data_IF_330288464007
#
_entry.id   IF_330288464007
#
_cell.length_a   1.000
_cell.length_b   1.000
_cell.length_c   1.000
_cell.angle_alpha   90.00
_cell.angle_beta   90.00
_cell.angle_gamma   90.00
#
_symmetry.space_group_name_H-M   'P 1'
#
loop_
_entity.id
_entity.type
_entity.pdbx_description
1 polymer ?
#
# COMPACT_ATOMS: atom_id res chain seq x y z
N UNK A 1 -6.51 11.98 63.68
CA UNK A 1 -6.25 12.65 62.31
C UNK A 1 -5.69 12.10 60.93
N UNK A 2 -5.99 10.63 61.04
CA UNK A 2 -4.67 9.26 60.27
C UNK A 2 -5.61 9.05 59.07
N UNK A 3 -6.62 8.82 59.19
CA UNK A 3 -7.30 8.26 58.18
C UNK A 3 -7.74 9.28 56.65
N UNK A 4 -7.84 10.20 56.60
CA UNK A 4 -7.75 11.34 55.49
C UNK A 4 -6.19 10.63 54.93
N UNK A 5 -5.30 10.92 55.19
CA UNK A 5 -4.21 10.52 54.39
C UNK A 5 -4.25 10.04 53.67
N UNK A 6 -4.68 8.30 54.56
CA UNK A 6 -4.73 7.14 54.16
C UNK A 6 -5.46 6.66 52.70
N UNK A 7 -6.62 7.55 53.14
CA UNK A 7 -7.53 7.39 51.66
C UNK A 7 -7.27 8.68 50.92
N UNK A 8 -6.45 9.38 50.90
CA UNK A 8 -6.10 10.35 49.85
C UNK A 8 -4.93 9.55 48.83
N UNK A 9 -4.08 8.61 49.64
CA UNK A 9 -2.84 7.85 49.58
C UNK A 9 -3.66 6.97 48.11
N UNK A 10 -4.85 6.03 48.82
CA UNK A 10 -4.83 4.67 48.11
C UNK A 10 -6.27 5.50 46.89
N UNK A 11 -6.58 6.34 47.06
CA UNK A 11 -6.93 7.44 45.64
C UNK A 11 -6.07 7.63 44.52
N UNK A 12 -4.72 8.29 45.05
CA UNK A 12 -3.38 8.23 43.91
C UNK A 12 -2.92 7.14 43.77
N UNK A 13 -2.95 5.58 44.18
CA UNK A 13 -2.92 4.86 43.54
C UNK A 13 -3.80 4.19 42.76
N UNK A 14 -4.67 4.33 42.98
CA UNK A 14 -5.91 3.82 42.44
C UNK A 14 -6.01 4.93 40.83
N UNK A 15 -5.81 5.97 41.25
CA UNK A 15 -5.70 7.08 39.81
C UNK A 15 -4.49 6.74 38.61
N UNK A 16 -2.77 5.81 39.30
CA UNK A 16 -1.86 5.55 38.59
C UNK A 16 -2.45 4.31 37.77
N UNK A 17 -3.24 3.46 38.43
CA UNK A 17 -3.93 2.15 37.89
C UNK A 17 -4.91 2.17 36.41
N UNK A 18 -4.85 3.46 36.46
CA UNK A 18 -6.31 4.08 35.42
C UNK A 18 -5.29 4.26 33.96
N UNK A 19 -4.35 4.84 34.77
CA UNK A 19 -3.55 5.59 33.57
C UNK A 19 -2.76 4.42 32.53
N UNK A 20 -2.60 2.81 33.25
CA UNK A 20 -1.77 2.10 32.24
C UNK A 20 -2.42 1.06 31.46
N UNK A 21 -3.75 2.22 30.70
CA UNK A 21 -4.13 1.16 29.66
C UNK A 21 -3.68 2.05 27.93
N UNK A 22 -2.62 1.39 27.91
CA UNK A 22 -1.82 1.99 27.02
C UNK A 22 -2.64 1.39 25.68
N UNK A 23 -3.17 1.32 25.25
CA UNK A 23 -3.54 1.61 23.37
C UNK A 23 -2.54 0.83 22.36
N UNK A 24 -1.91 -0.04 22.33
CA UNK A 24 -0.61 -0.46 21.25
C UNK A 24 -1.37 -0.51 20.14
N UNK A 25 -2.48 -0.69 20.02
CA UNK A 25 -3.13 -1.37 18.70
C UNK A 25 -2.94 0.01 17.75
N UNK A 26 -2.88 1.45 18.06
CA UNK A 26 -2.90 2.26 17.66
C UNK A 26 -1.27 2.98 16.77
N UNK A 27 -0.59 2.31 17.93
CA UNK A 27 0.58 2.55 17.24
C UNK A 27 1.50 1.75 15.95
N UNK A 28 1.20 0.42 16.08
CA UNK A 28 1.64 -0.11 14.77
C UNK A 28 0.74 -0.25 13.65
N UNK A 29 -0.51 0.21 13.39
CA UNK A 29 -1.34 0.59 12.70
C UNK A 29 -1.01 1.91 12.05
N UNK A 30 -0.50 2.85 12.86
CA UNK A 30 -0.29 4.58 12.43
C UNK A 30 1.20 3.96 11.70
N UNK A 31 2.29 3.22 12.43
CA UNK A 31 3.37 3.07 12.17
C UNK A 31 3.34 2.75 10.75
N UNK A 32 2.47 1.41 9.73
CA UNK A 32 2.45 1.15 8.76
C UNK A 32 1.94 2.04 8.29
N UNK A 33 0.92 2.78 8.38
CA UNK A 33 0.20 4.04 7.30
C UNK A 33 1.07 4.79 6.91
N UNK A 34 2.17 5.41 7.77
CA UNK A 34 3.20 6.22 7.59
C UNK A 34 4.46 5.69 6.49
N UNK A 35 4.53 3.95 6.77
CA UNK A 35 5.40 3.53 5.61
C UNK A 35 4.47 3.78 4.44
N UNK A 36 3.10 3.41 4.63
CA UNK A 36 2.60 3.62 3.30
C UNK A 36 2.75 4.67 2.75
N UNK A 37 2.14 5.83 3.34
CA UNK A 37 2.76 7.42 2.53
C UNK A 37 4.22 7.49 2.38
N UNK A 38 4.89 7.17 2.55
CA UNK A 38 5.93 7.21 2.17
C UNK A 38 6.20 6.33 0.58
N UNK A 39 6.00 5.58 0.46
CA UNK A 39 6.19 4.63 -0.80
C UNK A 39 5.00 4.35 -1.35
N UNK A 40 3.85 4.98 -1.45
CA UNK A 40 2.42 4.84 -2.18
C UNK A 40 3.16 5.09 -3.86
N UNK A 41 3.20 6.26 -3.83
CA UNK A 41 3.69 6.56 -5.30
C UNK A 41 4.90 6.15 -6.11
N UNK A 42 5.95 6.06 -5.42
CA UNK A 42 7.10 5.48 -6.18
C UNK A 42 6.67 4.07 -6.67
N UNK A 43 5.25 3.32 -5.25
CA UNK A 43 5.22 2.30 -5.49
C UNK A 43 4.42 1.87 -7.14
N UNK A 44 3.43 3.02 -7.00
CA UNK A 44 2.52 2.56 -8.67
C UNK A 44 3.73 3.06 -9.62
N UNK A 45 4.29 3.87 -9.60
CA UNK A 45 5.16 4.48 -10.70
C UNK A 45 6.39 3.16 -11.25
N UNK A 46 6.07 1.94 -10.25
CA UNK A 46 7.37 1.44 -10.61
C UNK A 46 6.55 0.05 -10.82
N UNK A 47 5.29 -0.02 -10.62
CA UNK A 47 4.63 -1.54 -10.73
C UNK A 47 3.03 -1.05 -11.77
N UNK A 48 2.79 0.47 -11.95
CA UNK A 48 1.60 0.29 -12.60
C UNK A 48 2.39 0.34 -13.98
N UNK A 49 1.98 -0.82 -14.94
CA UNK A 49 2.16 -1.00 -16.84
C UNK A 49 1.25 0.11 -17.29
N UNK A 50 2.04 0.36 -18.12
CA UNK A 50 1.77 1.25 -19.68
C UNK A 50 1.49 0.01 -20.32
N UNK A 51 0.55 -0.51 -21.29
CA UNK A 51 0.07 -1.47 -21.71
C UNK A 51 0.83 -1.17 -23.60
N UNK A 52 0.85 0.01 -24.04
CA UNK A 52 1.54 0.47 -24.96
C UNK A 52 2.97 0.43 -24.72
N UNK A 53 3.95 0.87 -23.59
CA UNK A 53 5.25 0.21 -23.62
C UNK A 53 5.92 -1.17 -23.32
N UNK A 54 4.75 -1.89 -22.94
CA UNK A 54 4.98 -3.32 -22.25
C UNK A 54 4.98 -4.11 -23.36
N UNK A 55 4.51 -4.18 -24.34
CA UNK A 55 4.51 -4.86 -25.85
C UNK A 55 5.85 -5.50 -26.72
N UNK A 56 6.94 -4.54 -26.09
CA UNK A 56 8.81 -4.22 -26.43
C UNK A 56 8.51 -3.47 -28.05
N UNK A 57 7.38 -2.80 -28.58
CA UNK A 57 7.30 -1.99 -29.55
C UNK A 57 8.18 -1.00 -29.46
N UNK A 58 8.88 -0.71 -30.47
CA UNK A 58 10.31 0.38 -30.67
C UNK A 58 9.53 1.53 -30.76
N UNK A 59 9.01 2.79 -30.37
CA UNK A 59 8.70 3.64 -30.71
C UNK A 59 9.60 4.83 -31.16
N UNK A 60 9.38 5.68 -32.21
CA UNK A 60 10.20 6.98 -32.70
C UNK A 60 10.00 7.68 -31.38
N UNK A 61 11.27 8.58 -31.21
CA UNK A 61 10.92 9.54 -30.21
C UNK A 61 9.97 10.25 -29.83
N UNK A 62 9.28 10.55 -31.20
CA UNK A 62 7.87 11.71 -30.95
C UNK A 62 7.05 10.67 -30.80
N UNK A 63 6.52 9.46 -30.64
CA UNK A 63 5.69 8.23 -30.13
C UNK A 63 5.76 8.32 -28.65
N UNK A 64 7.48 8.32 -28.43
CA UNK A 64 7.68 7.91 -26.43
C UNK A 64 7.26 9.63 -26.20
N UNK A 65 7.90 10.33 -26.73
CA UNK A 65 7.18 11.99 -26.25
C UNK A 65 5.86 12.14 -26.30
N UNK A 66 4.91 11.57 -26.90
CA UNK A 66 3.42 11.31 -27.18
C UNK A 66 3.05 10.53 -25.97
N UNK A 67 3.62 9.70 -25.67
CA UNK A 67 3.64 8.61 -24.75
C UNK A 67 3.56 8.92 -23.78
N UNK A 68 4.56 9.89 -22.60
CA UNK A 68 4.84 10.50 -22.02
C UNK A 68 3.56 11.72 -21.83
N UNK A 69 3.23 12.30 -22.40
CA UNK A 69 2.40 13.57 -22.52
C UNK A 69 0.77 12.73 -22.39
N UNK A 70 0.55 11.67 -22.65
CA UNK A 70 -0.90 10.64 -22.35
C UNK A 70 -0.47 10.30 -21.12
N UNK A 71 0.51 9.99 -20.12
CA UNK A 71 0.61 9.46 -19.42
C UNK A 71 0.25 10.25 -17.96
N UNK A 72 -0.26 11.42 -18.37
CA UNK A 72 -0.85 12.55 -17.43
C UNK A 72 -2.01 12.35 -17.15
N UNK A 73 -2.90 12.10 -16.03
CA UNK A 73 -3.96 12.16 -15.47
C UNK A 73 -4.60 10.81 -15.81
N UNK A 74 -3.80 9.54 -15.65
CA UNK A 74 -4.21 8.10 -15.75
C UNK A 74 -5.10 8.41 -14.91
N UNK A 75 -6.42 7.55 -15.02
CA UNK A 75 -7.22 6.59 -13.52
C UNK A 75 -6.93 5.49 -13.30
N UNK A 76 -6.74 5.32 -12.08
CA UNK A 76 -6.14 3.66 -11.61
C UNK A 76 -7.06 3.44 -10.21
N UNK A 77 -7.36 2.35 -10.87
CA UNK A 77 -8.92 1.70 -9.28
C UNK A 77 -7.54 1.17 -8.36
N UNK A 78 -7.91 1.13 -7.18
CA UNK A 78 -7.32 0.95 -6.17
C UNK A 78 -8.15 0.35 -4.82
N UNK A 79 -7.72 -0.94 -5.03
CA UNK A 79 -7.92 -1.62 -3.51
C UNK A 79 -7.81 -0.63 -1.88
N UNK A 80 -8.56 -0.24 -1.55
CA UNK A 80 -8.62 1.22 -0.67
C UNK A 80 -8.01 -0.12 1.13
N UNK A 81 -8.19 -1.14 0.93
CA UNK A 81 -7.78 -2.13 2.43
C UNK A 81 -6.31 -2.70 1.83
N UNK A 82 -5.87 -2.76 3.10
CA UNK A 82 -4.47 -3.69 2.51
C UNK A 82 -5.16 -5.02 3.18
N UNK A 83 -4.85 -6.57 2.25
CA UNK A 83 -5.11 -7.49 2.16
C UNK A 83 -3.72 -8.39 3.18
N UNK A 84 -4.03 -9.54 3.66
CA UNK A 84 -2.91 -10.32 4.37
C UNK A 84 -2.61 -11.28 2.79
N UNK A 85 -1.53 -10.89 2.57
CA UNK A 85 -0.52 -11.81 1.06
C UNK A 85 -1.17 -13.41 1.57
N UNK A 86 -1.12 -14.01 0.93
CA UNK A 86 -1.24 -15.51 0.91
C UNK A 86 0.58 -16.27 1.51
N UNK A 87 -0.38 -17.69 2.07
CA UNK A 87 1.17 -18.24 2.71
C UNK A 87 2.14 -18.69 1.78
N UNK A 88 1.90 -18.48 0.77
CA UNK A 88 3.12 -18.59 -0.11
C UNK A 88 4.40 -17.34 -0.45
N UNK A 89 3.99 -16.34 -0.37
CA UNK A 89 4.56 -15.18 0.09
C UNK A 89 5.17 -15.43 1.12
N UNK A 90 4.71 -16.33 2.34
CA UNK A 90 5.36 -16.59 3.49
C UNK A 90 6.24 -17.58 3.95
N UNK A 91 6.10 -18.57 3.04
CA UNK A 91 7.25 -19.56 3.33
C UNK A 91 8.56 -19.46 2.79
N UNK A 92 9.19 -18.57 2.22
CA UNK A 92 10.59 -18.11 1.80
C UNK A 92 10.75 -17.04 2.85
N UNK A 93 9.54 -15.94 3.03
CA UNK A 93 9.53 -14.45 3.71
C UNK A 93 9.72 -14.60 5.13
N UNK A 94 8.49 -15.32 5.38
CA UNK A 94 8.14 -14.91 7.32
C UNK A 94 9.12 -15.82 8.03
N UNK A 95 10.13 -16.45 7.82
CA UNK A 95 11.34 -16.44 8.74
C UNK A 95 11.93 -15.32 9.18
N UNK A 96 12.07 -14.44 8.49
CA UNK A 96 12.21 -12.76 8.70
C UNK A 96 11.67 -11.78 8.71
N UNK A 97 10.55 -11.47 8.48
CA UNK A 97 9.80 -10.59 8.29
C UNK A 97 8.17 -10.81 8.89
N UNK A 98 7.68 -9.91 9.77
CA UNK A 98 6.07 -10.25 9.78
C UNK A 98 5.46 -8.91 9.80
N UNK A 99 4.15 -9.31 9.90
CA UNK A 99 3.07 -7.76 9.93
C UNK A 99 3.56 -6.96 10.80
N UNK A 100 3.43 -5.81 10.77
CA UNK A 100 3.49 -4.69 12.12
C UNK A 100 2.41 -5.14 13.65
N UNK A 101 1.48 -5.88 12.43
CA UNK A 101 -0.06 -5.74 13.58
C UNK A 101 -0.73 -6.81 12.76
N UNK A 102 -1.96 -7.24 13.67
CA UNK A 102 -2.22 -7.89 12.32
C UNK A 102 -3.88 -7.17 12.07
N UNK A 103 -4.58 -6.25 12.25
CA UNK A 103 -5.25 -4.98 12.12
C UNK A 103 -5.08 -4.75 10.72
N UNK A 104 -6.92 -5.16 9.83
CA UNK A 104 -6.51 -4.57 8.68
C UNK A 104 -7.12 -2.60 8.84
N UNK A 105 -7.23 -1.94 7.30
CA UNK A 105 -7.06 -0.72 7.77
C UNK A 105 -7.06 -0.34 6.48
N UNK A 106 -7.83 1.11 6.57
CA UNK A 106 -7.95 1.93 5.30
C UNK A 106 -7.43 3.06 4.75
N UNK A 107 -7.56 3.36 4.29
CA UNK A 107 -6.92 4.66 3.22
C UNK A 107 -7.63 5.02 2.66
N UNK A 108 -7.79 7.03 2.74
CA UNK A 108 -8.20 7.86 1.79
C UNK A 108 -7.25 8.04 0.47
N UNK A 109 -7.73 7.86 -0.66
CA UNK A 109 -6.89 8.14 -2.19
C UNK A 109 -6.60 9.59 -2.47
N UNK A 110 -7.44 10.13 -1.74
CA UNK A 110 -7.34 11.62 -2.37
C UNK A 110 -6.07 12.50 -1.74
N UNK A 111 -5.56 11.95 -0.98
CA UNK A 111 -4.15 12.74 -0.64
C UNK A 111 -3.14 12.38 -1.34
N UNK A 112 -2.59 10.79 -2.77
CA UNK A 112 -2.54 10.82 -3.41
C UNK A 112 -2.48 11.34 -4.96
N UNK A 113 -3.66 11.74 -4.83
CA UNK A 113 -3.68 12.14 -6.85
C UNK A 113 -2.92 13.21 -7.11
N UNK A 114 -2.61 13.22 -8.21
CA UNK A 114 -1.06 13.62 -8.70
C UNK A 114 -1.91 14.66 -9.91
N UNK A 115 -0.74 14.93 -10.76
CA UNK A 115 -0.88 15.55 -12.26
C UNK A 115 -0.96 14.36 -13.17
N UNK A 116 -0.11 13.05 -12.21
CA UNK A 116 -0.28 11.83 -13.07
C UNK A 116 -1.30 11.10 -13.26
N UNK A 117 -1.82 11.06 -11.75
CA UNK A 117 -2.89 10.02 -11.32
C UNK A 117 -3.51 10.66 -10.90
N UNK A 118 -4.98 9.97 -10.94
CA UNK A 118 -6.38 10.01 -10.63
C UNK A 118 -6.80 8.86 -9.91
N UNK A 119 -6.74 8.17 -8.68
CA UNK A 119 -7.14 7.70 -8.10
C UNK A 119 -8.44 7.44 -7.33
N UNK A 120 -8.84 5.82 -7.89
CA UNK A 120 -10.68 5.81 -7.38
C UNK A 120 -10.38 4.23 -6.86
N UNK A 121 -11.86 4.28 -6.04
CA UNK A 121 -11.47 3.27 -5.41
C UNK A 121 -12.04 2.48 -5.77
N UNK A 122 -11.65 0.54 -5.88
CA UNK A 122 -11.54 -0.08 -6.43
C UNK A 122 -13.71 -0.42 -6.95
N UNK A 123 -14.46 0.01 -5.80
CA UNK A 123 -15.62 -0.40 -5.28
C UNK A 123 -16.70 0.57 -5.92
N UNK A 124 -16.26 1.40 -6.86
CA UNK A 124 -16.86 2.74 -7.77
C UNK A 124 -17.23 2.37 -8.43
N UNK A 125 -17.11 1.08 -8.94
CA UNK A 125 -17.44 0.29 -10.06
C UNK A 125 -17.40 -1.17 -10.06
N UNK A 126 -18.68 -1.94 -10.55
CA UNK A 126 -18.33 -3.64 -10.40
C UNK A 126 -17.04 -4.21 -11.29
N UNK A 127 -15.83 -4.92 -10.27
CA UNK A 127 -15.03 -5.21 -10.86
C UNK A 127 -14.99 -6.62 -11.56
N UNK A 128 -14.75 -6.74 -13.23
CA UNK A 128 -15.27 -8.23 -13.39
C UNK A 128 -13.72 -8.14 -14.38
N UNK A 129 -13.48 -9.38 -14.64
CA UNK A 129 -12.17 -9.66 -15.68
C UNK A 129 -11.96 -8.61 -16.53
N UNK A 130 -13.43 -8.40 -17.75
CA UNK A 130 -12.73 -7.49 -18.73
C UNK A 130 -12.82 -5.76 -18.34
N UNK A 131 -13.24 -5.19 -17.25
CA UNK A 131 -12.86 -4.16 -16.61
C UNK A 131 -13.84 -3.19 -17.28
N UNK A 132 -14.79 -3.34 -18.74
CA UNK A 132 -15.47 -2.59 -19.64
C UNK A 132 -16.02 -1.28 -18.82
N UNK A 133 -16.70 -1.57 -18.11
CA UNK A 133 -17.47 -0.61 -16.95
C UNK A 133 -16.42 0.70 -16.47
N UNK A 134 -15.34 0.19 -16.04
CA UNK A 134 -14.42 1.29 -15.77
C UNK A 134 -13.31 1.65 -16.66
N UNK A 135 -13.64 1.07 -18.18
CA UNK A 135 -12.70 1.85 -19.23
C UNK A 135 -14.24 3.04 -19.98
N UNK A 136 -15.42 2.15 -20.04
CA UNK A 136 -16.27 3.17 -20.52
C UNK A 136 -16.74 4.60 -19.55
N UNK A 137 -16.27 4.18 -18.34
CA UNK A 137 -16.51 5.23 -17.42
C UNK A 137 -15.61 6.43 -17.44
N UNK A 138 -13.89 5.93 -17.31
CA UNK A 138 -12.98 6.42 -17.16
C UNK A 138 -12.46 6.40 -18.57
N UNK A 139 -11.86 7.04 -19.36
CA UNK A 139 -11.05 7.34 -20.57
C UNK A 139 -9.84 7.05 -20.80
N UNK A 140 -9.56 7.62 -19.48
CA UNK A 140 -8.01 7.21 -19.00
C UNK A 140 -7.58 6.52 -18.17
N UNK A 141 -8.75 4.98 -17.86
CA UNK A 141 -8.25 4.05 -17.00
C UNK A 141 -7.13 3.56 -17.16
N UNK A 142 -6.64 3.03 -16.27
CA UNK A 142 -4.73 2.20 -16.92
C UNK A 142 -5.10 0.67 -15.87
N UNK A 143 -6.16 0.17 -15.23
CA UNK A 143 -5.94 -1.02 -14.84
C UNK A 143 -6.30 -0.49 -12.87
N UNK A 144 -6.24 -1.64 -12.60
CA UNK A 144 -6.50 -2.08 -11.14
C UNK A 144 -5.17 -1.67 -10.25
N UNK A 145 -4.60 -1.80 -9.10
CA UNK A 145 -3.79 -1.92 -8.37
C UNK A 145 -4.18 -2.40 -6.72
N UNK A 146 -3.79 -3.09 -6.12
CA UNK A 146 -3.56 -3.56 -4.86
C UNK A 146 -2.64 -3.65 -3.72
N UNK A 147 -2.58 -3.40 -2.94
CA UNK A 147 -0.97 -3.68 -1.79
C UNK A 147 -1.58 -4.38 -0.92
N UNK A 148 -0.38 -5.50 -0.81
CA UNK A 148 -0.49 -6.24 0.71
C UNK A 148 -0.35 -5.24 1.97
N UNK A 149 -0.49 -5.69 2.94
CA UNK A 149 0.15 -5.66 4.26
C UNK A 149 1.48 -5.78 4.21
N UNK A 150 2.06 -4.92 4.88
CA UNK A 150 3.92 -4.50 4.93
C UNK A 150 4.31 -5.28 6.11
N UNK A 151 5.07 -6.55 5.46
CA UNK A 151 5.78 -7.28 6.37
C UNK A 151 7.10 -6.63 6.55
N UNK A 152 7.76 -6.48 8.04
CA UNK A 152 8.66 -5.79 8.88
C UNK A 152 9.80 -6.51 9.20
N UNK A 153 10.89 -6.44 8.83
CA UNK A 153 12.41 -7.54 9.77
C UNK A 153 12.11 -6.65 11.17
N UNK A 154 12.51 -7.58 12.66
CA UNK A 154 12.40 -7.41 13.46
C UNK A 154 12.76 -5.88 13.80
N UNK A 155 13.78 -5.62 13.29
CA UNK A 155 14.28 -3.91 13.74
C UNK A 155 13.25 -2.65 13.31
N UNK A 156 12.47 -3.40 12.25
CA UNK A 156 11.46 -2.06 11.24
C UNK A 156 12.36 -1.34 10.25
N UNK A 157 13.37 -1.69 10.14
CA UNK A 157 14.55 -0.92 9.04
C UNK A 157 14.02 -1.70 7.99
N UNK A 158 13.71 -2.39 7.68
CA UNK A 158 13.17 -3.24 6.05
C UNK A 158 12.02 -3.61 6.15
N UNK A 159 11.31 -3.85 4.97
CA UNK A 159 9.84 -4.18 4.83
C UNK A 159 9.56 -5.20 3.68
N UNK A 160 8.84 -5.32 3.35
CA UNK A 160 8.41 -6.49 2.10
C UNK A 160 7.29 -6.26 1.88
N UNK A 161 6.37 -6.17 0.80
CA UNK A 161 4.99 -6.45 0.17
C UNK A 161 4.53 -6.54 -0.99
N UNK A 162 3.59 -6.87 -1.44
CA UNK A 162 3.20 -7.80 -2.94
C UNK A 162 2.01 -6.32 -3.47
N UNK A 163 2.44 -6.31 -4.52
CA UNK A 163 1.71 -5.12 -5.20
C UNK A 163 0.94 -6.11 -6.48
N UNK A 164 -0.20 -6.37 -6.98
CA UNK A 164 -1.24 -6.87 -7.84
C UNK A 164 -1.35 -5.50 -8.81
N UNK A 165 -1.05 -5.76 -10.15
CA UNK A 165 -1.52 -4.88 -11.17
C UNK A 165 -2.65 -5.62 -12.17
N UNK A 166 -3.71 -5.01 -12.63
CA UNK A 166 -4.41 -5.87 -13.47
C UNK A 166 -5.13 -4.89 -13.95
N UNK A 167 -4.91 -5.64 -15.55
CA UNK A 167 -5.91 -4.91 -16.76
C UNK A 167 -6.74 -5.41 -17.62
N UNK A 168 -7.25 -6.40 -17.17
CA UNK A 168 -7.76 -7.53 -17.81
C UNK A 168 -8.01 -8.97 -17.60
N UNK A 169 -9.13 -9.69 -17.88
CA UNK A 169 -8.98 -11.14 -17.62
C UNK A 169 -7.57 -11.98 -18.11
N UNK A 170 -6.66 -11.56 -18.95
CA UNK A 170 -5.56 -11.81 -19.25
C UNK A 170 -4.33 -10.86 -19.18
N UNK A 171 -4.34 -9.96 -17.96
CA UNK A 171 -3.42 -9.19 -17.39
C UNK A 171 -3.71 -8.55 -16.61
N UNK A 172 -2.65 -9.86 -15.72
CA UNK A 172 -2.39 -9.60 -14.44
C UNK A 172 -0.83 -9.58 -14.22
N UNK A 173 -0.27 -9.19 -13.25
CA UNK A 173 1.17 -9.33 -12.92
C UNK A 173 1.15 -8.97 -11.50
N UNK A 174 1.97 -9.93 -10.74
CA UNK A 174 2.30 -9.53 -9.41
C UNK A 174 3.19 -9.07 -9.20
N UNK A 175 3.78 -8.54 -7.95
CA UNK A 175 5.41 -8.12 -7.62
C UNK A 175 5.78 -7.95 -6.04
N UNK A 176 7.06 -8.44 -6.39
CA UNK A 176 7.17 -8.08 -5.09
C UNK A 176 7.96 -6.85 -4.20
N UNK A 177 7.86 -6.12 -3.79
CA UNK A 177 8.53 -4.91 -3.58
C UNK A 177 9.19 -4.88 -1.97
N UNK A 178 10.02 -4.46 -2.38
CA UNK A 178 11.04 -4.55 -1.18
C UNK A 178 11.60 -2.85 -0.53
N UNK A 179 11.18 -2.37 0.50
CA UNK A 179 11.67 -1.21 1.24
C UNK A 179 12.60 -1.50 1.77
N UNK A 180 13.25 0.08 2.16
CA UNK A 180 14.36 0.42 3.75
C UNK A 180 14.19 1.51 4.02
N UNK A 181 14.41 1.71 5.37
CA UNK A 181 14.33 2.95 6.27
C UNK A 181 15.45 3.84 6.07
N UNK A 182 15.69 4.92 5.36
CA UNK A 182 17.09 5.94 4.63
C UNK A 182 16.91 7.25 5.54
N UNK A 183 17.70 7.97 6.39
CA UNK A 183 17.44 9.00 6.20
C UNK A 183 16.06 9.54 6.87
N UNK A 184 15.36 8.58 8.21
CA UNK A 184 14.05 9.29 8.46
C UNK A 184 12.84 8.88 7.61
N UNK A 185 13.07 8.57 5.89
CA UNK A 185 12.00 7.95 5.61
C UNK A 185 12.35 6.34 4.45
N UNK A 186 11.06 6.24 4.18
CA UNK A 186 10.95 4.89 3.80
C UNK A 186 10.62 4.39 2.27
N UNK A 187 12.03 3.91 1.46
CA UNK A 187 12.27 3.88 -0.01
C UNK A 187 12.18 2.77 -0.55
N UNK A 188 11.40 2.38 -1.63
CA UNK A 188 12.13 1.34 -2.96
C UNK A 188 13.31 0.87 -2.82
N UNK A 189 13.95 -0.02 -2.70
CA UNK A 189 15.09 -0.57 -2.66
C UNK A 189 15.08 -1.68 -3.98
N UNK A 190 13.63 -2.40 -4.00
CA UNK A 190 14.01 -3.67 -5.06
C UNK A 190 12.18 -3.94 -5.79
N UNK A 191 12.52 -3.73 -6.29
CA UNK A 191 10.93 -4.41 -7.15
C UNK A 191 11.26 -5.66 -8.24
N UNK A 192 10.46 -6.37 -7.52
CA UNK A 192 10.96 -8.06 -8.48
C UNK A 192 9.69 -8.03 -8.73
N UNK A 193 9.39 -9.21 -10.01
CA UNK A 193 7.88 -9.67 -11.08
C UNK A 193 8.12 -11.07 -9.87
N UNK A 194 6.55 -11.46 -9.68
CA UNK A 194 6.50 -12.18 -9.10
C UNK A 194 5.85 -13.29 -10.06
N UNK A 195 5.07 -13.03 -10.45
CA UNK A 195 4.15 -13.64 -11.65
C UNK A 195 3.43 -12.91 -12.83
N UNK A 196 3.23 -13.75 -13.67
CA UNK A 196 2.38 -12.87 -14.78
C UNK A 196 0.87 -13.91 -15.08
N UNK A 197 -0.47 -13.39 -15.62
CA UNK A 197 -1.18 -14.18 -16.00
C UNK A 197 -1.11 -13.33 -17.60
#
# INVERSE_FOLDING_TARGET
MTSKKTLRIILLMIFILFMSCHKKENNTVNFEKKVFDDIFIPTVDSTLIDMRTYIGFQYSEKQRDSIQKDTLNRVVAFNTVNYMPPIDFSTGSTQKYKPANDSIWSFSLEKYNSSKYKFKNVSEQPFTDELTQWQKKYPKFSGSLSFSKIYFDETRKTGVFEVTYFCGSKCGVGYQVHIKKMKNKWKIIKVEHTWIS
#
